data_IF_443316183679
#
_entry.id   IF_443316183679
#
_cell.length_a   1.000
_cell.length_b   1.000
_cell.length_c   1.000
_cell.angle_alpha   90.00
_cell.angle_beta   90.00
_cell.angle_gamma   90.00
#
_symmetry.space_group_name_H-M   'P 1'
#
loop_
_entity.id
_entity.type
_entity.pdbx_description
1 polymer ?
#
# COMPACT_ATOMS: atom_id res chain seq x y z
N UNK A 1 -27.00 14.52 2.43
CA UNK A 1 -25.56 14.10 3.22
C UNK A 1 -24.90 12.94 3.46
N UNK A 2 -25.65 11.58 3.51
CA UNK A 2 -25.26 10.65 3.86
C UNK A 2 -24.36 9.67 3.02
N UNK A 3 -25.26 10.04 1.75
CA UNK A 3 -24.49 9.18 0.18
C UNK A 3 -23.34 10.25 -0.30
N UNK A 4 -23.03 11.25 0.49
CA UNK A 4 -21.54 11.92 0.08
C UNK A 4 -20.52 10.97 1.28
N UNK A 5 -20.55 10.93 2.27
CA UNK A 5 -19.73 10.11 3.06
C UNK A 5 -19.82 8.61 2.96
N UNK A 6 -20.45 7.92 1.83
CA UNK A 6 -20.39 6.68 1.80
C UNK A 6 -19.37 6.49 0.78
N UNK A 7 -19.23 7.46 -0.55
CA UNK A 7 -19.05 7.72 -1.61
C UNK A 7 -16.93 7.88 -1.33
N UNK A 8 -16.78 8.70 -0.11
CA UNK A 8 -15.67 8.86 0.25
C UNK A 8 -15.20 7.64 1.02
N UNK A 9 -15.50 6.82 1.79
CA UNK A 9 -15.46 5.75 2.47
C UNK A 9 -15.09 4.52 1.52
N UNK A 10 -16.09 4.67 0.48
CA UNK A 10 -15.57 3.61 -0.86
C UNK A 10 -14.03 4.09 -1.40
N UNK A 11 -13.97 5.00 -1.74
CA UNK A 11 -13.20 5.58 -2.22
C UNK A 11 -11.59 5.45 -1.68
N UNK A 12 -11.69 6.04 -0.37
CA UNK A 12 -10.27 5.44 0.16
C UNK A 12 -10.02 3.72 0.63
N UNK A 13 -11.57 2.76 0.80
CA UNK A 13 -11.32 1.33 0.95
C UNK A 13 -10.41 0.92 -0.59
N UNK A 14 -11.04 1.24 -1.48
CA UNK A 14 -10.67 1.17 -2.88
C UNK A 14 -9.32 1.49 -2.91
N UNK A 15 -9.23 2.33 -2.48
CA UNK A 15 -7.38 2.83 -2.82
C UNK A 15 -6.55 2.28 -1.92
N UNK A 16 -7.16 2.13 -0.45
CA UNK A 16 -6.07 1.07 0.45
C UNK A 16 -5.62 -0.41 -0.30
N UNK A 17 -7.01 -1.04 -0.66
CA UNK A 17 -6.86 -2.69 -1.40
C UNK A 17 -6.42 -2.84 -2.13
N UNK A 18 -6.28 -0.74 -3.54
CA UNK A 18 -5.10 -1.42 -4.84
C UNK A 18 -3.85 -0.96 -3.94
N UNK A 19 -3.46 -0.62 -2.75
CA UNK A 19 -2.51 -0.24 -2.71
C UNK A 19 -1.42 -1.20 -2.00
N UNK A 20 -2.23 -1.81 -0.94
CA UNK A 20 -2.08 -3.46 -0.42
C UNK A 20 -1.18 -4.28 -1.70
N UNK A 21 -2.41 -4.01 -2.70
CA UNK A 21 -2.49 -5.23 -3.54
C UNK A 21 -0.58 -5.19 -4.54
N UNK A 22 -0.63 -3.75 -4.89
CA UNK A 22 0.74 -2.92 -5.53
C UNK A 22 1.77 -3.46 -4.80
N UNK A 23 1.26 -3.27 -3.77
CA UNK A 23 2.62 -3.49 -2.88
C UNK A 23 3.67 -5.21 -2.80
N UNK A 24 2.02 -5.92 -2.02
CA UNK A 24 2.30 -7.45 -2.94
C UNK A 24 2.68 -8.19 -4.06
N UNK A 25 2.52 -6.91 -4.74
CA UNK A 25 2.88 -7.60 -6.16
C UNK A 25 4.03 -6.85 -6.74
N UNK A 26 4.13 -5.69 -6.75
CA UNK A 26 5.00 -4.92 -7.54
C UNK A 26 6.13 -4.29 -6.61
N UNK A 27 6.14 -4.02 -5.59
CA UNK A 27 6.82 -3.18 -4.96
C UNK A 27 7.47 -3.92 -3.66
N UNK A 28 7.33 -5.20 -3.49
CA UNK A 28 7.50 -6.42 -2.67
C UNK A 28 8.86 -6.97 -4.08
N UNK A 29 8.47 -7.14 -5.49
CA UNK A 29 9.60 -7.36 -6.38
C UNK A 29 10.16 -6.79 -6.70
N UNK A 30 9.82 -5.33 -6.82
CA UNK A 30 10.84 -4.26 -6.90
C UNK A 30 11.83 -3.87 -5.76
N UNK A 31 11.49 -4.15 -4.79
CA UNK A 31 12.85 -3.86 -3.51
C UNK A 31 13.68 -5.18 -3.14
N UNK A 32 13.07 -6.36 -3.62
CA UNK A 32 13.47 -7.54 -3.04
C UNK A 32 13.05 -8.40 -4.60
N UNK A 33 14.39 -8.35 -5.44
CA UNK A 33 14.22 -8.70 -6.15
C UNK A 33 15.34 -9.87 -6.73
N UNK A 34 16.09 -10.49 -5.88
CA UNK A 34 16.62 -11.30 -5.62
C UNK A 34 16.18 -12.19 -4.28
N UNK A 35 15.41 -12.79 -4.10
CA UNK A 35 15.12 -13.39 -2.46
C UNK A 35 16.24 -13.95 -1.54
N UNK A 36 16.68 -14.57 -2.71
CA UNK A 36 18.24 -15.71 -2.12
C UNK A 36 19.20 -14.91 -1.79
N UNK A 37 19.14 -13.78 -2.03
CA UNK A 37 20.47 -12.43 -1.68
C UNK A 37 20.67 -12.60 -0.07
N UNK A 38 19.66 -12.55 0.87
CA UNK A 38 19.59 -12.38 1.87
C UNK A 38 19.68 -13.47 3.31
N UNK A 39 19.92 -14.45 2.40
CA UNK A 39 20.35 -16.02 2.98
C UNK A 39 21.87 -15.87 4.05
N UNK A 40 22.60 -15.40 3.65
CA UNK A 40 23.88 -14.65 4.47
C UNK A 40 24.47 -13.93 4.42
N UNK A 41 23.45 -12.60 4.38
CA UNK A 41 24.07 -11.09 4.64
C UNK A 41 22.85 -10.46 5.94
N UNK A 42 23.31 -9.21 6.19
CA UNK A 42 22.79 -8.61 7.36
C UNK A 42 21.96 -7.84 6.61
N UNK A 43 20.91 -7.60 7.33
CA UNK A 43 20.06 -6.28 6.50
C UNK A 43 20.02 -4.99 7.28
N UNK A 44 19.65 -4.41 6.34
CA UNK A 44 19.74 -2.85 7.23
C UNK A 44 18.28 -3.05 8.31
N UNK A 45 18.27 -2.04 9.02
CA UNK A 45 16.95 -1.08 9.71
C UNK A 45 15.73 -1.12 9.08
N UNK A 46 16.21 0.12 7.67
CA UNK A 46 15.18 -0.09 6.74
C UNK A 46 14.56 -1.30 6.56
N UNK A 47 15.50 -1.95 6.00
CA UNK A 47 14.71 -3.19 5.39
C UNK A 47 13.90 -3.82 6.38
N UNK A 48 14.50 -4.31 7.82
CA UNK A 48 13.74 -5.31 8.70
C UNK A 48 12.72 -4.25 9.47
N UNK A 49 12.84 -3.34 9.01
CA UNK A 49 11.05 -2.28 9.47
C UNK A 49 10.10 -2.37 8.75
N UNK A 50 10.74 -2.66 7.02
CA UNK A 50 9.74 -3.12 6.25
C UNK A 50 9.29 -4.81 5.66
N UNK A 51 10.14 -5.55 6.00
CA UNK A 51 10.36 -6.88 5.48
C UNK A 51 11.03 -7.49 6.82
N UNK A 52 10.59 -9.15 6.95
CA UNK A 52 11.39 -9.66 7.51
C UNK A 52 11.58 -10.91 7.08
N UNK A 53 12.33 -11.97 7.62
CA UNK A 53 12.96 -12.90 6.94
C UNK A 53 12.47 -13.79 7.84
N UNK A 54 11.65 -15.03 7.32
CA UNK A 54 10.41 -16.31 7.71
C UNK A 54 11.17 -17.27 7.32
N UNK A 55 11.36 -18.05 8.28
CA UNK A 55 12.15 -19.89 8.16
C UNK A 55 10.76 -20.51 7.23
N UNK A 56 9.49 -20.35 7.62
CA UNK A 56 8.10 -20.54 6.64
C UNK A 56 8.38 -20.67 5.50
N UNK A 57 8.97 -19.17 5.22
CA UNK A 57 9.22 -19.22 3.54
C UNK A 57 10.94 -19.12 3.37
N UNK A 58 11.40 -20.35 3.75
CA UNK A 58 12.75 -20.28 3.33
C UNK A 58 13.90 -19.40 3.12
N UNK A 59 13.52 -18.49 4.83
CA UNK A 59 13.92 -17.50 4.95
C UNK A 59 13.77 -16.30 4.22
N UNK A 60 13.23 -16.33 2.99
CA UNK A 60 12.92 -15.05 1.98
C UNK A 60 12.29 -14.15 2.69
N UNK A 61 12.47 -12.58 1.99
CA UNK A 61 11.73 -11.32 2.54
C UNK A 61 10.43 -11.48 2.52
N UNK A 62 9.89 -11.29 3.37
CA UNK A 62 8.08 -10.79 3.15
C UNK A 62 7.53 -9.65 3.98
N UNK A 63 6.52 -9.10 3.35
CA UNK A 63 6.00 -7.74 3.86
C UNK A 63 5.93 -8.19 6.10
N UNK A 64 6.32 -6.96 6.66
CA UNK A 64 5.55 -6.80 7.64
C UNK A 64 4.94 -6.19 7.48
N UNK A 65 3.69 -6.57 9.27
CA UNK A 65 2.59 -5.68 9.20
C UNK A 65 2.53 -4.65 9.40
N UNK A 66 3.65 -3.78 9.90
CA UNK A 66 3.71 -2.16 9.36
C UNK A 66 4.29 -1.62 7.87
N UNK A 67 4.64 -2.95 6.80
CA UNK A 67 4.69 -2.88 5.69
C UNK A 67 3.26 -2.41 4.82
N UNK A 68 2.35 -3.47 5.66
CA UNK A 68 1.06 -3.28 4.99
C UNK A 68 0.42 -2.24 5.40
N UNK A 69 0.27 -2.32 6.74
CA UNK A 69 -0.23 -0.85 7.55
C UNK A 69 0.05 1.03 6.58
N UNK A 70 1.31 0.66 6.15
CA UNK A 70 2.08 2.17 5.66
C UNK A 70 0.79 1.81 4.33
N UNK A 71 0.93 0.81 3.03
CA UNK A 71 0.34 0.63 2.27
C UNK A 71 -0.72 0.75 2.23
N UNK A 72 -1.62 0.73 2.80
CA UNK A 72 -3.20 0.85 3.46
C UNK A 72 -3.52 2.17 3.67
N UNK A 73 -2.82 3.13 5.05
CA UNK A 73 -2.87 4.21 4.87
C UNK A 73 -2.64 5.34 3.60
N UNK A 74 -1.39 4.68 3.11
CA UNK A 74 -0.99 5.09 2.10
C UNK A 74 -1.95 5.63 0.74
N UNK A 75 -2.71 4.27 0.56
CA UNK A 75 -3.82 4.22 -0.80
C UNK A 75 -4.93 4.96 0.21
N UNK A 76 -5.54 5.17 1.29
CA UNK A 76 -6.36 5.33 1.64
C UNK A 76 -6.42 6.81 1.59
N UNK A 77 -5.09 7.62 1.51
CA UNK A 77 -4.98 8.87 1.50
C UNK A 77 -5.07 9.40 -0.01
N UNK A 78 -4.62 8.36 -0.80
CA UNK A 78 -4.81 8.30 -2.25
C UNK A 78 -5.99 8.38 -3.09
N UNK A 79 -7.07 7.01 -2.35
CA UNK A 79 -8.22 7.50 -2.54
C UNK A 79 -9.30 8.45 -2.33
N UNK A 80 -9.00 9.35 -0.78
CA UNK A 80 -9.35 10.26 -0.37
C UNK A 80 -8.98 11.90 -1.67
N UNK A 81 -8.17 11.72 -1.77
CA UNK A 81 -7.52 12.60 -2.87
C UNK A 81 -8.39 12.60 -4.32
N UNK A 82 -7.93 11.47 -4.95
CA UNK A 82 -9.01 10.56 -6.17
C UNK A 82 -10.18 11.32 -5.63
N UNK A 83 -11.06 11.05 -4.79
CA UNK A 83 -12.51 11.46 -4.40
C UNK A 83 -12.58 13.57 -3.86
N UNK A 84 -11.99 13.82 -3.56
CA UNK A 84 -11.81 15.18 -3.38
C UNK A 84 -11.70 15.84 -4.71
N UNK A 85 -11.23 15.43 -5.80
CA UNK A 85 -10.84 16.26 -7.08
C UNK A 85 -11.72 16.00 -7.90
N UNK A 86 -12.07 14.20 -7.71
CA UNK A 86 -13.06 14.30 -8.80
C UNK A 86 -14.66 15.20 -8.36
N UNK A 87 -15.00 15.12 -6.96
CA UNK A 87 -16.00 16.25 -6.30
C UNK A 87 -16.03 17.63 -6.71
N UNK A 88 -14.28 17.95 -6.91
CA UNK A 88 -14.39 19.61 -7.53
C UNK A 88 -14.84 19.79 -8.36
N UNK A 89 -14.42 18.67 -9.60
CA UNK A 89 -14.19 18.78 -11.04
C UNK A 89 -15.98 18.66 -11.32
N UNK A 90 -16.84 17.92 -10.79
CA UNK A 90 -18.02 17.99 -10.93
C UNK A 90 -19.06 19.45 -10.49
N UNK A 91 -18.52 19.88 -9.72
CA UNK A 91 -19.03 21.10 -8.99
C UNK A 91 -19.00 22.49 -9.51
N UNK A 92 -17.57 22.07 -10.65
CA UNK A 92 -17.20 23.01 -11.57
C UNK A 92 -17.58 23.23 -13.17
N UNK A 93 -18.13 21.84 -13.38
CA UNK A 93 -18.89 21.57 -14.51
C UNK A 93 -20.80 21.87 -14.75
N UNK A 94 -20.98 22.41 -13.64
CA UNK A 94 -22.69 22.87 -13.20
C UNK A 94 -22.99 24.20 -13.17
N UNK A 95 -21.90 24.90 -14.24
CA UNK A 95 -21.93 26.51 -13.97
C UNK A 95 -21.85 26.32 -15.99
#
# INVERSE_FOLDING_TARGET
MKYRKIGFAFSMLAGGVIAVLLNLTLVQELFTPDPCYYHNRKTNFFFNFFYKLSAENGDHPIPTLFNLLVSLVIGMLVGLWFKIIISEQKNNAKF
#
